data_IF_432238264523
#
_entry.id   IF_432238264523
#
_cell.length_a   1.000
_cell.length_b   1.000
_cell.length_c   1.000
_cell.angle_alpha   90.00
_cell.angle_beta   90.00
_cell.angle_gamma   90.00
#
_symmetry.space_group_name_H-M   'P 1'
#
loop_
_entity.id
_entity.type
_entity.pdbx_description
1 polymer ?
#
# COMPACT_ATOMS: atom_id res chain seq x y z
N UNK A 1 8.75 -15.67 18.50
CA UNK A 1 9.80 -14.87 17.61
C UNK A 1 10.25 -14.06 18.62
N UNK A 2 11.46 -13.84 18.15
CA UNK A 2 11.94 -12.94 18.94
C UNK A 2 11.62 -11.62 18.80
N UNK A 3 11.13 -10.17 19.95
CA UNK A 3 10.60 -9.36 19.39
C UNK A 3 11.33 -8.39 18.84
N UNK A 4 12.82 -8.26 19.18
CA UNK A 4 13.76 -7.71 18.19
C UNK A 4 13.62 -8.00 16.38
N UNK A 5 12.99 -9.28 16.38
CA UNK A 5 13.03 -9.70 15.18
C UNK A 5 11.79 -8.84 14.21
N UNK A 6 10.43 -8.90 15.00
CA UNK A 6 9.62 -7.95 15.04
C UNK A 6 9.57 -7.15 14.78
N UNK A 7 10.01 -6.02 15.69
CA UNK A 7 10.52 -4.37 15.55
C UNK A 7 11.46 -4.33 14.13
N UNK A 8 12.15 -5.14 13.67
CA UNK A 8 12.96 -5.47 12.79
C UNK A 8 11.60 -5.32 11.01
N UNK A 9 11.11 -6.15 11.10
CA UNK A 9 10.19 -5.93 10.27
C UNK A 9 9.38 -4.95 10.35
N UNK A 10 8.83 -4.73 11.25
CA UNK A 10 7.79 -3.29 11.14
C UNK A 10 8.89 -2.42 10.21
N UNK A 11 10.10 -1.96 11.07
CA UNK A 11 10.60 -1.43 10.33
C UNK A 11 10.62 -1.36 9.12
N UNK A 12 11.40 -2.34 8.27
CA UNK A 12 11.22 -2.73 6.84
C UNK A 12 9.79 -2.13 6.35
N UNK A 13 8.97 -2.88 6.91
CA UNK A 13 7.13 -1.82 6.36
C UNK A 13 7.08 -0.56 6.35
N UNK A 14 7.49 0.01 7.62
CA UNK A 14 7.43 1.71 7.52
C UNK A 14 8.58 1.99 6.40
N UNK A 15 9.99 1.64 6.13
CA UNK A 15 10.80 2.34 5.34
C UNK A 15 10.24 2.16 3.93
N UNK A 16 9.67 0.37 3.46
CA UNK A 16 8.82 0.54 2.31
C UNK A 16 7.88 2.25 1.93
N UNK A 17 6.86 2.33 3.03
CA UNK A 17 5.68 3.13 2.79
C UNK A 17 6.42 4.35 2.85
N UNK A 18 7.41 5.09 3.90
CA UNK A 18 7.86 6.12 4.06
C UNK A 18 8.89 6.01 2.18
N UNK A 19 9.58 5.55 2.01
CA UNK A 19 10.06 5.69 0.12
C UNK A 19 8.98 5.71 -0.45
N UNK A 20 8.04 4.58 -0.48
CA UNK A 20 7.23 4.88 -1.60
C UNK A 20 5.87 6.11 -1.94
N UNK A 21 5.57 6.49 -0.22
CA UNK A 21 5.19 7.72 -0.27
C UNK A 21 5.49 8.75 -0.99
N UNK A 22 7.39 8.99 -0.63
CA UNK A 22 8.15 9.68 -1.16
C UNK A 22 8.11 10.03 -2.26
N UNK A 23 8.28 8.40 -3.21
CA UNK A 23 8.45 8.81 -4.57
C UNK A 23 6.88 9.50 -4.86
N UNK A 24 6.17 9.01 -4.89
CA UNK A 24 5.17 10.04 -5.25
C UNK A 24 4.89 11.04 -5.01
N UNK A 25 5.25 11.89 -3.34
CA UNK A 25 5.15 13.34 -3.57
C UNK A 25 6.22 14.06 -4.53
N UNK A 26 7.40 13.35 -4.88
CA UNK A 26 8.26 14.18 -5.87
C UNK A 26 8.16 13.88 -7.51
N UNK A 27 7.05 12.78 -7.54
CA UNK A 27 6.70 12.51 -9.13
C UNK A 27 5.12 12.69 -9.12
N UNK A 28 4.68 14.05 -8.10
CA UNK A 28 3.51 14.19 -8.21
C UNK A 28 2.58 14.05 -9.92
N UNK A 29 3.14 14.55 -10.96
CA UNK A 29 2.62 15.12 -11.86
C UNK A 29 2.75 13.28 -12.99
N UNK A 30 3.66 12.55 -12.58
CA UNK A 30 3.58 11.07 -13.41
C UNK A 30 2.49 10.83 -12.69
N UNK A 31 2.39 10.60 -11.27
CA UNK A 31 1.00 10.25 -10.31
C UNK A 31 -0.30 10.25 -11.03
N UNK A 32 -0.46 12.08 -11.06
CA UNK A 32 -1.66 12.47 -11.64
C UNK A 32 -2.39 11.43 -12.94
N UNK A 33 -1.17 11.91 -13.97
CA UNK A 33 -0.92 11.03 -15.55
C UNK A 33 -1.57 9.62 -15.61
N UNK A 34 -0.83 8.62 -14.39
CA UNK A 34 -0.82 7.68 -14.21
C UNK A 34 -2.71 7.60 -14.02
N UNK A 35 -2.97 8.12 -12.81
CA UNK A 35 -4.60 7.80 -12.71
C UNK A 35 -5.44 8.05 -13.30
N UNK A 36 -5.02 9.50 -14.01
CA UNK A 36 -5.84 9.90 -15.75
C UNK A 36 -5.86 8.88 -16.51
N UNK A 37 -4.99 8.38 -16.76
CA UNK A 37 -4.64 7.24 -18.08
C UNK A 37 -5.29 5.90 -17.66
N UNK A 38 -5.55 5.22 -16.74
CA UNK A 38 -6.13 4.17 -15.91
C UNK A 38 -7.42 4.34 -16.00
N UNK A 39 -8.32 5.52 -15.32
CA UNK A 39 -9.18 6.09 -14.99
C UNK A 39 -9.92 6.32 -16.78
N UNK A 40 -9.12 6.98 -17.78
CA UNK A 40 -9.54 7.02 -18.96
C UNK A 40 -9.44 5.98 -19.87
N UNK A 41 -8.87 4.65 -19.49
CA UNK A 41 -8.70 3.91 -20.28
C UNK A 41 -7.85 3.66 -21.51
N UNK A 42 -7.24 4.60 -21.45
CA UNK A 42 -6.17 5.25 -22.78
C UNK A 42 -5.82 4.71 -23.10
N UNK A 43 -4.75 3.40 -21.98
CA UNK A 43 -3.53 2.84 -21.86
C UNK A 43 -3.98 1.39 -23.06
N UNK A 44 -4.52 1.64 -23.68
CA UNK A 44 -4.57 -0.29 -24.57
C UNK A 44 -6.06 0.33 -25.95
N UNK A 45 -6.05 0.03 -27.34
CA UNK A 45 -6.97 0.16 -27.83
C UNK A 45 -8.24 -0.16 -27.65
N UNK A 46 -9.33 0.68 -27.67
CA UNK A 46 -10.85 0.51 -27.69
C UNK A 46 -10.94 0.77 -26.12
N UNK A 47 -10.65 1.07 -25.38
CA UNK A 47 -10.54 1.17 -23.99
C UNK A 47 -11.16 2.30 -23.69
N UNK A 48 -11.59 3.81 -24.54
CA UNK A 48 -11.64 5.11 -24.11
C UNK A 48 -12.82 5.15 -24.50
N UNK A 49 -13.39 3.99 -25.26
CA UNK A 49 -14.83 3.52 -25.72
C UNK A 49 -15.77 2.70 -24.74
N UNK A 50 -15.36 2.60 -23.88
CA UNK A 50 -15.81 1.55 -22.37
C UNK A 50 -16.40 2.49 -21.70
N UNK A 51 -17.72 1.52 -21.66
CA UNK A 51 -18.80 2.40 -20.76
C UNK A 51 -17.82 3.00 -19.41
N UNK A 52 -17.18 2.17 -18.38
CA UNK A 52 -16.54 2.20 -17.49
C UNK A 52 -15.64 3.43 -17.54
N UNK A 53 -15.04 3.91 -18.42
CA UNK A 53 -14.24 5.36 -18.68
C UNK A 53 -14.42 5.93 -18.54
N UNK A 54 -13.52 6.86 -17.92
CA UNK A 54 -14.13 8.32 -17.57
C UNK A 54 -13.02 9.36 -17.27
N UNK A 55 -12.89 10.03 -17.83
CA UNK A 55 -12.21 11.92 -17.24
C UNK A 55 -12.23 12.66 -16.14
N UNK A 56 -13.62 12.34 -15.64
CA UNK A 56 -14.20 12.94 -14.43
C UNK A 56 -12.78 13.08 -13.50
N UNK A 57 -12.77 14.90 -12.88
CA UNK A 57 -11.79 15.25 -12.35
C UNK A 57 -11.54 14.55 -10.92
N UNK A 58 -12.82 14.46 -10.45
CA UNK A 58 -13.33 14.04 -9.30
C UNK A 58 -13.32 12.31 -8.97
N UNK A 59 -13.16 12.08 -10.00
CA UNK A 59 -12.74 10.35 -9.30
C UNK A 59 -10.91 10.35 -10.10
N UNK A 60 -10.84 11.35 -10.84
CA UNK A 60 -9.41 11.20 -10.86
C UNK A 60 -8.50 11.72 -9.66
N UNK A 61 -8.55 12.69 -9.10
CA UNK A 61 -8.40 13.16 -7.50
C UNK A 61 -8.79 11.91 -6.55
N UNK A 62 -10.11 11.74 -6.49
CA UNK A 62 -10.09 10.51 -5.24
C UNK A 62 -9.58 9.39 -5.64
N UNK A 63 -9.20 8.64 -6.85
CA UNK A 63 -7.82 7.76 -6.84
C UNK A 63 -6.65 8.63 -6.31
N UNK A 64 -5.99 8.87 -7.04
CA UNK A 64 -4.90 10.12 -6.65
C UNK A 64 -4.54 9.80 -4.84
N UNK A 65 -5.98 10.65 -4.36
CA UNK A 65 -5.90 10.76 -2.58
C UNK A 65 -5.74 9.65 -2.24
N UNK A 66 -6.83 8.27 -2.90
CA UNK A 66 -6.78 6.95 -1.81
C UNK A 66 -5.46 6.11 -2.17
N UNK A 67 -4.66 6.50 -3.27
CA UNK A 67 -2.99 6.23 -3.45
C UNK A 67 -2.23 6.50 -2.08
N UNK A 68 -2.66 8.10 -2.78
CA UNK A 68 -1.46 8.93 -1.13
C UNK A 68 -2.15 8.82 -0.31
N UNK A 69 -2.73 8.98 -0.02
CA UNK A 69 -3.58 8.51 1.67
C UNK A 69 -3.05 7.59 2.35
N UNK A 70 -3.56 6.40 1.97
CA UNK A 70 -2.93 5.25 1.59
C UNK A 70 -1.16 4.91 2.17
N UNK A 71 -0.67 5.26 1.35
CA UNK A 71 0.84 5.28 1.51
C UNK A 71 1.46 6.30 2.62
N UNK A 72 0.26 7.64 3.12
CA UNK A 72 0.97 8.75 4.43
C UNK A 72 0.59 7.30 5.73
N UNK A 73 -0.87 7.07 5.45
CA UNK A 73 -1.07 6.40 6.62
C UNK A 73 -0.42 5.21 7.27
N UNK A 74 -0.37 4.20 6.48
CA UNK A 74 0.88 3.25 6.42
C UNK A 74 2.18 3.50 6.78
N UNK A 75 2.66 4.59 6.31
CA UNK A 75 3.93 5.11 6.55
C UNK A 75 4.04 5.46 7.65
N UNK A 76 3.06 6.48 8.12
CA UNK A 76 2.79 7.30 9.45
C UNK A 76 2.61 5.88 10.65
N UNK A 77 1.96 5.17 10.50
CA UNK A 77 1.57 3.81 11.37
C UNK A 77 2.43 2.92 11.34
N UNK A 78 2.88 2.35 10.28
CA UNK A 78 4.00 1.23 10.69
C UNK A 78 5.53 1.86 11.30
N UNK A 79 5.77 3.55 10.84
CA UNK A 79 6.79 3.96 11.53
C UNK A 79 6.42 4.05 13.26
N UNK A 80 5.29 4.30 13.75
CA UNK A 80 4.69 4.74 14.91
C UNK A 80 4.97 3.03 15.72
N UNK A 81 4.32 2.33 14.75
CA UNK A 81 4.50 0.70 15.32
C UNK A 81 5.84 0.54 15.78
N UNK A 82 6.94 0.73 14.41
CA UNK A 82 8.06 0.24 14.88
C UNK A 82 8.82 1.22 16.37
N UNK A 83 8.70 2.58 16.44
CA UNK A 83 8.91 2.83 17.81
C UNK A 83 8.28 2.53 18.59
N UNK A 84 7.01 2.22 18.91
CA UNK A 84 6.62 1.45 20.35
C UNK A 84 6.56 0.42 20.34
N UNK A 85 7.02 -0.62 19.64
CA UNK A 85 7.60 -1.99 19.75
C UNK A 85 9.21 -1.93 20.23
N UNK A 86 9.18 -1.06 19.79
CA UNK A 86 10.96 -0.58 20.44
C UNK A 86 11.20 -0.06 21.59
N UNK A 87 10.44 0.25 22.11
CA UNK A 87 9.76 0.66 23.46
C UNK A 87 10.05 -0.41 24.59
N UNK A 88 8.89 -1.28 23.98
CA UNK A 88 8.15 -2.31 24.17
C UNK A 88 8.99 -3.42 24.52
N UNK A 89 10.04 -3.55 23.56
CA UNK A 89 10.92 -4.88 23.07
C UNK A 89 11.45 -5.51 24.73
N UNK A 90 11.75 -5.14 25.45
CA UNK A 90 11.84 -5.47 26.95
C UNK A 90 10.43 -5.03 28.48
N UNK A 91 9.69 -4.66 27.55
CA UNK A 91 8.23 -4.88 28.43
C UNK A 91 7.65 -6.28 28.73
N UNK A 92 6.57 -6.73 29.86
CA UNK A 92 5.78 -7.40 29.46
C UNK A 92 5.28 -8.04 28.24
N UNK A 93 4.30 -9.12 28.22
CA UNK A 93 3.82 -9.80 26.74
C UNK A 93 3.04 -8.49 26.34
N UNK A 94 1.42 -8.19 27.47
CA UNK A 94 0.78 -7.60 27.05
C UNK A 94 0.85 -6.24 26.26
N UNK A 95 1.97 -5.38 27.13
CA UNK A 95 2.64 -3.73 26.69
C UNK A 95 2.91 -4.57 25.18
N UNK A 96 3.77 -5.19 24.82
CA UNK A 96 4.40 -5.76 23.84
C UNK A 96 3.14 -5.70 22.49
N UNK A 97 2.37 -6.54 22.85
CA UNK A 97 1.22 -6.85 21.69
C UNK A 97 0.06 -5.72 21.72
N UNK A 98 0.01 -4.84 22.72
CA UNK A 98 -0.15 -3.72 22.29
C UNK A 98 0.62 -2.78 21.55
N UNK A 99 1.91 -2.54 21.68
CA UNK A 99 2.57 -1.17 21.17
C UNK A 99 2.80 -1.94 19.39
N UNK A 100 2.29 -3.00 19.14
CA UNK A 100 2.16 -3.46 17.51
C UNK A 100 0.70 -3.18 16.47
N UNK A 101 -0.17 -3.35 17.70
CA UNK A 101 -1.34 -2.79 16.92
C UNK A 101 -1.43 -1.71 15.79
N UNK A 102 -0.89 -0.37 16.15
CA UNK A 102 -0.80 1.02 15.26
C UNK A 102 -0.08 0.34 14.18
N UNK A 103 1.08 -0.48 14.38
CA UNK A 103 1.66 -0.54 13.23
C UNK A 103 0.98 -2.02 11.85
N UNK A 104 0.41 -2.80 12.57
CA UNK A 104 -0.41 -3.84 12.01
C UNK A 104 -1.75 -3.24 11.52
N UNK A 105 -2.12 -1.78 11.92
CA UNK A 105 -3.32 -1.43 11.21
C UNK A 105 -2.62 -0.81 9.93
N UNK A 106 -1.37 -0.11 9.83
CA UNK A 106 -0.95 0.20 8.89
C UNK A 106 -0.38 -0.65 7.82
N UNK A 107 0.09 -2.02 8.44
CA UNK A 107 0.46 -3.01 7.23
C UNK A 107 -1.14 -3.58 6.66
N UNK A 108 -2.02 -3.09 7.44
CA UNK A 108 -3.76 -3.54 6.60
C UNK A 108 -3.79 -2.36 5.75
N UNK A 109 -3.92 -1.12 5.92
CA UNK A 109 -3.91 -0.37 4.73
C UNK A 109 -3.27 -0.33 4.09
N UNK A 110 -2.00 -0.35 3.79
CA UNK A 110 -0.93 -0.38 3.01
C UNK A 110 -1.67 -1.73 1.93
N UNK A 111 -2.19 -3.20 2.64
CA UNK A 111 -2.75 -3.98 1.96
C UNK A 111 -4.01 -3.59 0.81
N UNK A 112 -4.96 -3.04 1.40
CA UNK A 112 -6.40 -2.52 1.02
C UNK A 112 -5.98 -1.15 0.19
N UNK A 113 -4.77 -0.39 -0.15
CA UNK A 113 -4.70 0.33 -0.84
C UNK A 113 -4.15 -0.39 -2.07
N UNK A 114 -3.42 -1.19 -2.07
CA UNK A 114 -2.44 -1.98 -3.12
C UNK A 114 -3.40 -2.99 -3.59
N UNK A 115 -3.92 -3.49 -3.06
CA UNK A 115 -5.04 -4.73 -3.19
C UNK A 115 -6.41 -3.86 -3.82
N UNK A 116 -7.10 -3.48 -3.57
CA UNK A 116 -8.23 -3.10 -3.96
C UNK A 116 -8.08 -2.03 -4.44
N UNK A 117 -7.10 -1.11 -4.49
CA UNK A 117 -7.18 0.13 -5.62
C UNK A 117 -6.11 -0.21 -6.89
N UNK A 118 -5.59 -1.09 -6.82
CA UNK A 118 -4.96 -1.62 -8.08
C UNK A 118 -5.24 -2.92 -8.82
N UNK A 119 -5.60 -4.46 -7.69
CA UNK A 119 -5.33 -5.41 -8.29
C UNK A 119 -7.42 -5.48 -8.21
N UNK A 120 -8.39 -4.58 -7.56
CA UNK A 120 -9.95 -4.64 -7.10
C UNK A 120 -10.53 -3.63 -8.67
N UNK A 121 -9.70 -2.50 -8.51
CA UNK A 121 -10.46 -0.86 -9.08
C UNK A 121 -9.13 -1.42 -10.55
N UNK A 122 -8.28 -1.09 -10.67
CA UNK A 122 -7.26 -0.53 -11.82
C UNK A 122 -7.11 -1.93 -12.44
N UNK A 123 -7.17 -2.98 -11.80
CA UNK A 123 -7.04 -4.32 -12.69
C UNK A 123 -8.41 -5.00 -13.21
N UNK A 124 -9.58 -4.96 -12.04
CA UNK A 124 -10.39 -5.48 -12.69
C UNK A 124 -11.63 -4.98 -13.66
N UNK A 125 -11.77 -3.36 -12.65
CA UNK A 125 -12.61 -2.22 -13.51
C UNK A 125 -12.10 -1.18 -14.63
N UNK A 126 -11.04 -1.11 -14.20
CA UNK A 126 -10.70 -0.06 -15.18
C UNK A 126 -9.71 -1.45 -16.46
N UNK A 127 -9.34 -2.31 -16.52
CA UNK A 127 -9.28 -3.51 -17.40
C UNK A 127 -7.63 -3.20 -17.68
N UNK A 128 -7.08 -2.64 -16.41
CA UNK A 128 -4.85 -2.30 -16.93
C UNK A 128 -4.29 -3.18 -17.21
N UNK A 129 -4.59 -5.17 -16.92
CA UNK A 129 -3.75 -6.16 -17.74
C UNK A 129 -3.93 -6.17 -19.02
N UNK A 130 -5.28 -5.23 -19.58
CA UNK A 130 -4.63 -4.93 -20.90
C UNK A 130 -3.85 -3.80 -21.75
N UNK A 131 -3.46 -3.30 -20.63
CA UNK A 131 -1.93 -2.07 -20.96
C UNK A 131 -0.58 -3.43 -21.11
N UNK A 132 -0.09 -3.30 -22.69
CA UNK A 132 0.75 -3.88 -22.83
C UNK A 132 2.03 -3.10 -22.33
N UNK A 133 2.17 -1.84 -22.66
CA UNK A 133 3.82 -1.25 -21.99
C UNK A 133 3.81 -1.20 -20.41
N UNK A 134 2.49 -1.12 -19.51
CA UNK A 134 2.74 -0.90 -17.68
C UNK A 134 2.09 -1.79 -17.14
N UNK A 135 1.10 -2.55 -17.44
CA UNK A 135 -0.59 -3.33 -16.52
C UNK A 135 0.40 -4.44 -16.44
N UNK A 136 1.08 -5.16 -16.95
CA UNK A 136 1.90 -6.15 -16.20
C UNK A 136 3.04 -5.78 -14.72
N UNK A 137 3.79 -4.43 -15.12
CA UNK A 137 4.78 -4.33 -14.18
C UNK A 137 4.09 -3.43 -12.80
N UNK A 138 3.28 -2.73 -13.40
CA UNK A 138 2.13 -1.90 -12.38
C UNK A 138 1.43 -3.05 -11.45
N UNK A 139 0.96 -4.22 -11.99
CA UNK A 139 0.09 -5.03 -11.19
C UNK A 139 0.83 -5.94 -10.08
N UNK A 140 2.32 -6.47 -11.34
CA UNK A 140 3.48 -7.39 -10.67
C UNK A 140 3.77 -6.46 -9.16
N UNK A 141 3.46 -5.37 -9.33
CA UNK A 141 4.35 -4.62 -8.59
C UNK A 141 3.13 -4.39 -7.13
N UNK A 142 2.20 -4.12 -7.47
CA UNK A 142 0.62 -4.12 -6.69
C UNK A 142 1.11 -5.72 -6.04
N UNK A 143 1.04 -6.14 -6.30
CA UNK A 143 0.79 -8.09 -6.25
C UNK A 143 1.98 -8.38 -4.90
N UNK A 144 3.07 -7.84 -5.59
CA UNK A 144 4.30 -8.31 -4.56
C UNK A 144 3.87 -7.76 -3.55
N UNK A 145 3.94 -6.56 -3.59
CA UNK A 145 4.25 -5.47 -1.90
C UNK A 145 2.95 -5.43 -1.44
N UNK A 146 1.50 -6.12 -1.95
CA UNK A 146 0.68 -6.01 -0.56
C UNK A 146 0.93 -7.57 -0.54
N UNK A 147 1.43 -8.73 -1.05
CA UNK A 147 1.65 -9.82 -0.52
C UNK A 147 2.81 -9.69 0.30
N UNK A 148 3.66 -9.10 0.32
CA UNK A 148 4.74 -8.50 1.63
C UNK A 148 3.91 -8.32 2.88
N UNK A 149 3.49 -7.38 2.41
CA UNK A 149 2.87 -6.57 3.43
C UNK A 149 1.92 -7.37 4.59
N UNK A 150 1.21 -8.17 3.58
CA UNK A 150 0.37 -8.89 4.19
C UNK A 150 1.37 -10.07 5.27
N UNK A 151 2.40 -10.57 4.49
CA UNK A 151 3.14 -11.80 5.14
C UNK A 151 3.74 -10.81 6.77
N UNK A 152 4.08 -9.47 6.17
CA UNK A 152 4.60 -8.77 7.35
C UNK A 152 3.63 -8.73 8.44
N UNK A 153 2.85 -8.33 7.78
CA UNK A 153 1.74 -7.97 9.27
C UNK A 153 1.13 -9.59 9.66
N UNK A 154 1.17 -10.24 9.45
CA UNK A 154 0.88 -12.28 9.82
C UNK A 154 2.24 -12.11 10.81
N UNK A 155 3.19 -12.51 10.42
CA UNK A 155 4.47 -12.83 10.84
C UNK A 155 5.06 -11.52 12.36
N UNK A 156 4.46 -10.59 12.03
CA UNK A 156 4.41 -9.64 13.06
C UNK A 156 3.19 -9.74 14.34
N UNK A 157 2.11 -9.84 13.65
CA UNK A 157 0.72 -10.42 14.37
C UNK A 157 0.91 -11.77 15.23
N UNK A 158 2.10 -12.27 14.90
CA UNK A 158 1.58 -14.07 15.43
C UNK A 158 2.08 -13.89 17.32
N UNK A 159 1.51 -14.85 17.68
CA UNK A 159 1.01 -14.62 19.07
C UNK A 159 2.30 -14.88 20.02
N UNK A 160 3.45 -15.98 19.53
CA UNK A 160 4.70 -16.40 20.08
C UNK A 160 5.42 -15.34 20.92
N UNK A 161 5.28 -14.97 21.32
CA UNK A 161 5.82 -13.46 22.37
C UNK A 161 6.40 -13.87 23.58
N UNK A 162 7.07 -15.24 23.92
CA UNK A 162 7.61 -15.68 25.13
C UNK A 162 9.04 -14.90 25.44
#
# INVERSE_FOLDING_TARGET
MYRHVKVGLMATAAWWAVSSGLYNVTNWSESLSFVEAVTSMSLFEDGADSWQATSSPIIIWAGLLFIFGGKIAAATMCSIGTWRMWKARAADRDTFVEARQIGLAGCGIAVIMLFAGFIGIAENFFELWRSADIGGSVLSGAYRYGGVMALLGILIGATDDY
#
